data_IF_879825548837
#
_entry.id   IF_879825548837
#
_cell.length_a   1.000
_cell.length_b   1.000
_cell.length_c   1.000
_cell.angle_alpha   90.00
_cell.angle_beta   90.00
_cell.angle_gamma   90.00
#
_symmetry.space_group_name_H-M   'P 1'
#
loop_
_entity.id
_entity.type
_entity.pdbx_description
1 polymer ?
#
# COMPACT_ATOMS: atom_id res chain seq x y z
N UNK A 1 -19.15 -30.79 -16.06
CA UNK A 1 -18.49 -29.81 -16.24
C UNK A 1 -18.22 -29.19 -14.64
N UNK A 2 -17.09 -29.28 -14.19
CA UNK A 2 -16.54 -29.16 -12.88
C UNK A 2 -15.85 -27.78 -12.93
N UNK A 3 -16.51 -26.86 -11.80
CA UNK A 3 -16.79 -24.84 -11.96
C UNK A 3 -15.64 -25.58 -10.35
N UNK A 4 -14.63 -24.91 -10.57
CA UNK A 4 -13.97 -24.41 -9.38
C UNK A 4 -14.13 -22.86 -9.10
N UNK A 5 -14.99 -22.53 -7.71
CA UNK A 5 -15.07 -21.54 -7.33
C UNK A 5 -13.81 -21.04 -6.06
N UNK A 6 -13.19 -19.96 -6.99
CA UNK A 6 -11.73 -19.12 -6.68
C UNK A 6 -12.59 -18.25 -5.86
N UNK A 7 -12.38 -18.53 -4.57
CA UNK A 7 -12.63 -17.81 -3.48
C UNK A 7 -11.19 -16.96 -3.38
N UNK A 8 -11.45 -15.33 -3.45
CA UNK A 8 -10.71 -14.52 -3.42
C UNK A 8 -11.44 -14.26 -1.76
N UNK A 9 -10.60 -14.03 -0.77
CA UNK A 9 -10.31 -13.59 0.64
C UNK A 9 -10.59 -12.11 0.62
N UNK A 10 -12.02 -12.22 0.51
CA UNK A 10 -12.25 -10.27 0.90
C UNK A 10 -11.72 -10.04 2.08
N UNK A 11 -10.88 -9.11 1.60
CA UNK A 11 -10.71 -7.67 2.78
C UNK A 11 -12.04 -6.96 3.12
N UNK A 12 -12.08 -6.45 4.20
CA UNK A 12 -13.64 -5.38 4.26
C UNK A 12 -13.77 -4.87 3.05
N UNK A 13 -14.93 -4.36 2.76
CA UNK A 13 -15.44 -3.67 1.92
C UNK A 13 -14.97 -2.28 2.75
N UNK A 14 -13.95 -1.60 2.17
CA UNK A 14 -13.99 -0.10 2.05
C UNK A 14 -15.26 0.23 1.37
N UNK A 15 -16.38 0.97 1.74
CA UNK A 15 -17.21 1.41 0.91
C UNK A 15 -16.82 2.79 0.47
N UNK A 16 -16.37 3.15 -0.23
CA UNK A 16 -16.09 4.51 -0.87
C UNK A 16 -17.71 4.36 -1.42
N UNK A 17 -18.58 5.46 -0.13
CA UNK A 17 -19.89 6.17 -0.67
C UNK A 17 -19.62 6.88 -1.87
N UNK A 18 -19.75 6.45 -3.28
CA UNK A 18 -19.69 7.41 -4.30
C UNK A 18 -21.30 8.02 -4.91
N UNK A 19 -21.62 9.04 -4.29
CA UNK A 19 -23.04 9.65 -5.19
C UNK A 19 -22.53 10.17 -6.19
N UNK A 20 -23.24 9.85 -7.27
CA UNK A 20 -23.80 10.28 -8.72
C UNK A 20 -25.15 10.25 -8.33
N UNK A 21 -25.34 11.16 -9.49
CA UNK A 21 -27.14 11.62 -9.69
C UNK A 21 -27.37 11.07 -11.10
N UNK A 22 -28.56 9.68 -11.18
CA UNK A 22 -29.00 10.08 -12.28
C UNK A 22 -30.10 10.88 -12.72
N UNK A 23 -30.17 11.35 -13.92
CA UNK A 23 -31.53 12.14 -14.46
C UNK A 23 -31.86 11.79 -15.64
N UNK A 24 -33.16 10.98 -15.54
CA UNK A 24 -33.65 10.16 -17.14
C UNK A 24 -32.82 9.21 -17.94
N UNK A 25 -31.75 8.22 -16.38
CA UNK A 25 -30.88 7.36 -17.18
C UNK A 25 -29.52 7.66 -17.39
N UNK A 26 -29.46 8.96 -17.74
CA UNK A 26 -27.79 10.15 -17.23
C UNK A 26 -27.02 9.90 -16.49
N UNK A 27 -25.98 9.35 -16.57
CA UNK A 27 -25.34 10.33 -15.20
C UNK A 27 -24.54 11.72 -15.76
N UNK A 28 -25.03 12.59 -14.61
CA UNK A 28 -24.69 14.13 -14.97
C UNK A 28 -23.96 14.79 -14.15
N UNK A 29 -22.97 15.54 -14.33
CA UNK A 29 -22.03 15.83 -13.76
C UNK A 29 -22.13 16.64 -12.42
N UNK A 30 -23.53 16.99 -12.57
CA UNK A 30 -23.77 18.33 -11.90
C UNK A 30 -25.42 19.24 -12.00
N UNK A 31 -26.38 18.38 -11.51
CA UNK A 31 -27.49 19.15 -11.11
C UNK A 31 -28.23 18.83 -9.73
N UNK A 32 -28.69 20.09 -9.30
CA UNK A 32 -29.10 20.95 -7.75
C UNK A 32 -30.22 19.74 -7.59
N UNK A 33 -30.58 18.86 -7.93
CA UNK A 33 -31.65 18.12 -7.05
C UNK A 33 -31.70 16.71 -7.32
N UNK A 34 -30.53 16.09 -6.81
CA UNK A 34 -29.98 15.08 -6.63
C UNK A 34 -31.28 14.12 -5.05
N UNK A 35 -31.87 13.23 -5.71
CA UNK A 35 -32.51 11.83 -4.58
C UNK A 35 -31.30 11.16 -4.71
N UNK A 36 -30.81 11.15 -3.11
CA UNK A 36 -30.00 10.25 -2.61
C UNK A 36 -30.13 8.64 -2.79
N UNK A 37 -30.02 7.73 -3.68
CA UNK A 37 -29.98 6.31 -3.45
C UNK A 37 -29.07 5.76 -2.79
N UNK A 38 -29.38 4.92 -1.26
CA UNK A 38 -28.71 4.29 -0.75
C UNK A 38 -28.88 2.90 -1.36
N UNK A 39 -28.19 2.12 -2.25
CA UNK A 39 -28.64 1.20 -3.02
C UNK A 39 -27.64 -0.07 -2.45
N UNK A 40 -28.19 -0.84 -1.65
CA UNK A 40 -27.22 -2.12 -1.50
C UNK A 40 -27.93 -2.87 -2.86
N UNK A 41 -26.93 -3.32 -3.62
CA UNK A 41 -26.76 -3.60 -4.65
C UNK A 41 -27.60 -5.40 -4.56
N UNK A 42 -28.73 -5.52 -4.91
CA UNK A 42 -29.60 -6.71 -5.20
C UNK A 42 -28.93 -7.53 -6.49
N UNK A 43 -27.92 -8.31 -6.90
CA UNK A 43 -28.28 -8.59 -7.83
C UNK A 43 -29.07 -9.19 -8.68
N UNK A 44 -29.87 -8.65 -9.77
CA UNK A 44 -31.70 -8.74 -10.32
C UNK A 44 -31.00 -8.30 -11.49
N UNK A 45 -31.25 -9.20 -12.52
CA UNK A 45 -31.29 -8.69 -13.68
C UNK A 45 -31.20 -7.58 -14.67
N UNK A 46 -30.23 -6.60 -14.98
CA UNK A 46 -30.30 -5.68 -16.20
C UNK A 46 -29.19 -5.48 -16.73
N UNK A 47 -28.57 -5.52 -17.54
CA UNK A 47 -26.79 -5.33 -18.10
C UNK A 47 -27.00 -3.38 -18.01
N UNK A 48 -26.12 -3.28 -16.70
CA UNK A 48 -25.60 -1.63 -16.78
C UNK A 48 -24.47 -1.99 -16.13
N UNK A 49 -23.75 -2.28 -16.45
CA UNK A 49 -22.72 -2.55 -15.91
C UNK A 49 -21.85 -1.16 -15.97
N UNK A 50 -21.86 -0.11 -14.94
CA UNK A 50 -20.79 0.73 -14.37
C UNK A 50 -20.05 0.17 -13.92
N UNK A 51 -18.47 -0.45 -14.70
CA UNK A 51 -17.61 -1.27 -14.59
C UNK A 51 -16.84 -0.29 -13.79
N UNK A 52 -17.09 -0.65 -12.40
CA UNK A 52 -15.97 -0.49 -11.10
C UNK A 52 -14.94 -2.03 -11.64
N UNK A 53 -14.13 -1.59 -12.09
CA UNK A 53 -12.86 -2.71 -12.30
C UNK A 53 -12.83 -3.13 -11.05
N UNK A 54 -13.04 -4.29 -11.15
CA UNK A 54 -12.27 -4.69 -9.24
C UNK A 54 -10.98 -5.11 -9.92
N UNK A 55 -10.25 -4.76 -11.16
CA UNK A 55 -9.35 -5.18 -11.67
C UNK A 55 -8.34 -4.64 -10.60
N UNK A 56 -7.47 -4.75 -9.75
CA UNK A 56 -6.41 -3.80 -9.81
C UNK A 56 -5.48 -2.88 -9.92
N UNK A 57 -5.56 -1.23 -9.37
CA UNK A 57 -4.93 -0.82 -10.38
C UNK A 57 -3.21 -0.71 -9.89
N UNK A 58 -2.84 -0.22 -10.94
CA UNK A 58 -0.77 0.03 -10.88
C UNK A 58 -0.61 1.60 -10.30
N UNK A 59 -0.60 1.78 -9.55
CA UNK A 59 0.14 3.18 -8.92
C UNK A 59 1.37 3.16 -9.22
N UNK A 60 1.96 4.72 -9.63
CA UNK A 60 3.26 4.43 -10.55
C UNK A 60 3.62 5.98 -9.49
N UNK A 61 4.85 5.67 -8.60
CA UNK A 61 5.34 7.19 -7.19
C UNK A 61 5.73 8.16 -8.67
N UNK A 62 5.57 9.40 -8.81
CA UNK A 62 6.01 9.65 -9.50
C UNK A 62 7.48 10.70 -8.83
N UNK A 63 7.55 11.08 -7.96
CA UNK A 63 8.58 11.85 -6.81
C UNK A 63 8.59 11.44 -5.80
N UNK A 64 9.57 12.33 -5.26
CA UNK A 64 10.45 11.71 -4.14
C UNK A 64 9.80 12.77 -2.70
N UNK A 65 9.51 13.54 -2.66
CA UNK A 65 9.22 14.14 -1.58
C UNK A 65 8.09 13.59 -0.32
N UNK A 66 7.61 13.87 0.82
CA UNK A 66 7.39 13.58 1.96
C UNK A 66 5.70 13.48 1.62
N UNK A 67 5.17 13.98 1.13
CA UNK A 67 3.81 14.11 0.84
C UNK A 67 3.12 14.93 -0.40
N UNK A 68 2.08 14.85 -0.86
CA UNK A 68 1.75 15.38 -2.07
C UNK A 68 0.99 14.78 -3.26
N UNK A 69 0.47 14.97 -4.46
CA UNK A 69 0.61 14.17 -5.30
C UNK A 69 1.46 13.89 -6.43
N UNK A 70 1.26 12.27 -6.48
CA UNK A 70 2.60 11.47 -7.09
C UNK A 70 3.41 11.07 -6.30
N UNK A 71 3.82 11.07 -4.54
CA UNK A 71 4.40 10.61 -3.73
C UNK A 71 4.22 8.97 -3.31
N UNK A 72 4.85 8.58 -2.28
CA UNK A 72 4.74 7.24 -1.99
C UNK A 72 3.58 7.15 -1.03
N UNK A 73 3.95 7.84 0.09
CA UNK A 73 2.51 8.48 0.87
C UNK A 73 1.17 8.51 0.36
N UNK A 74 0.79 8.89 -0.76
CA UNK A 74 -0.31 9.71 -1.76
C UNK A 74 -0.68 8.29 -2.33
N UNK A 75 0.22 7.32 -2.89
CA UNK A 75 0.01 5.97 -3.45
C UNK A 75 -0.90 4.76 -2.18
N UNK A 76 -0.11 5.14 -1.24
CA UNK A 76 -0.65 4.14 0.15
C UNK A 76 -1.73 4.60 0.50
N UNK A 77 -1.92 5.90 0.49
CA UNK A 77 -3.39 5.76 1.16
C UNK A 77 -4.19 6.01 0.07
N UNK A 78 -4.17 6.44 -1.68
CA UNK A 78 -4.97 5.91 -2.44
C UNK A 78 -5.44 4.87 -2.27
N UNK A 79 -4.17 4.03 -2.69
CA UNK A 79 -4.65 2.50 -2.82
C UNK A 79 -5.39 1.76 -2.55
N UNK A 80 -6.38 1.15 -3.52
CA UNK A 80 -7.21 -0.07 -3.19
C UNK A 80 -6.63 -1.42 -2.33
N UNK A 81 -7.69 -2.54 -2.31
CA UNK A 81 -7.64 -3.70 -2.03
C UNK A 81 -6.96 -4.27 -3.30
N UNK A 82 -5.43 -5.03 -2.92
CA UNK A 82 -4.50 -5.63 -4.10
C UNK A 82 -4.33 -4.94 -5.01
N UNK A 83 -4.34 -3.59 -5.02
CA UNK A 83 -3.49 -2.68 -6.06
C UNK A 83 -2.17 -2.64 -5.34
N UNK A 84 -1.16 -2.75 -6.97
CA UNK A 84 0.09 -2.58 -6.84
C UNK A 84 0.60 -0.96 -6.99
N UNK A 85 1.56 -0.64 -5.97
CA UNK A 85 2.74 0.67 -6.24
C UNK A 85 3.71 0.16 -6.97
N UNK A 86 4.07 0.80 -7.93
CA UNK A 86 5.38 0.76 -8.67
C UNK A 86 6.03 2.23 -8.63
N UNK A 87 7.41 2.24 -8.73
CA UNK A 87 7.89 3.57 -8.93
C UNK A 87 8.51 4.32 -10.49
N UNK A 88 8.05 5.14 -10.94
CA UNK A 88 8.44 5.63 -12.04
C UNK A 88 10.22 5.42 -12.15
N UNK A 89 10.25 5.57 -13.32
CA UNK A 89 12.02 5.50 -13.87
C UNK A 89 12.93 6.31 -13.37
N UNK A 90 12.42 7.97 -13.21
CA UNK A 90 13.03 8.94 -12.72
C UNK A 90 13.38 8.68 -11.46
N UNK A 91 12.81 7.58 -10.62
CA UNK A 91 13.16 7.39 -9.38
C UNK A 91 14.21 5.91 -9.00
N UNK A 92 14.94 5.80 -10.16
CA UNK A 92 16.17 4.66 -9.68
C UNK A 92 17.63 5.47 -9.09
N UNK A 93 17.60 4.71 -8.46
CA UNK A 93 19.11 5.76 -7.42
C UNK A 93 18.36 6.43 -6.55
N UNK A 94 17.27 7.58 -6.50
CA UNK A 94 16.78 7.95 -6.00
C UNK A 94 16.33 7.83 -3.96
N UNK A 95 16.08 8.93 -3.67
CA UNK A 95 15.88 8.98 -1.98
C UNK A 95 14.40 9.22 -1.97
N UNK A 96 13.31 8.04 -1.69
CA UNK A 96 11.82 8.70 -1.20
C UNK A 96 12.38 9.35 0.39
N UNK A 97 12.19 10.11 0.96
CA UNK A 97 12.31 10.91 2.36
C UNK A 97 10.95 11.09 3.03
N UNK A 98 10.60 10.20 4.16
CA UNK A 98 9.50 10.67 5.20
C UNK A 98 9.97 11.42 6.29
N UNK A 99 9.27 12.13 6.38
CA UNK A 99 8.88 13.68 7.12
C UNK A 99 7.98 13.73 8.18
N UNK A 100 7.00 13.33 7.79
CA UNK A 100 5.85 13.31 9.05
C UNK A 100 5.45 11.97 9.85
N UNK A 101 4.78 11.10 8.92
CA UNK A 101 4.67 9.61 9.48
C UNK A 101 4.96 8.80 8.46
N UNK A 102 5.05 7.04 9.46
CA UNK A 102 4.96 6.17 8.56
C UNK A 102 3.97 6.33 7.38
N UNK A 103 4.76 5.18 6.12
CA UNK A 103 3.60 4.63 5.29
C UNK A 103 2.92 3.74 6.00
N UNK A 104 1.44 4.07 6.34
CA UNK A 104 0.82 2.79 6.89
C UNK A 104 -0.33 2.38 5.85
N UNK A 105 -0.30 0.68 5.71
CA UNK A 105 -0.74 -0.35 5.36
C UNK A 105 -1.63 -0.55 5.97
N UNK A 106 -2.83 0.10 5.34
CA UNK A 106 -4.28 -0.36 6.12
C UNK A 106 -5.13 -1.34 5.10
N UNK A 107 -4.30 -1.38 4.05
CA UNK A 107 -5.16 -2.90 2.70
C UNK A 107 -4.28 -3.68 2.94
N UNK A 108 -4.77 -4.64 1.65
CA UNK A 108 -3.72 -5.31 1.03
C UNK A 108 -3.05 -4.68 0.13
N UNK A 109 -1.46 -4.58 -0.06
CA UNK A 109 -1.55 -3.83 -1.22
C UNK A 109 0.05 -4.80 -1.74
N UNK A 110 0.83 -4.21 -2.62
CA UNK A 110 2.33 -4.47 -3.16
C UNK A 110 2.70 -3.41 -3.95
N UNK A 111 4.08 -3.12 -2.91
CA UNK A 111 5.22 -2.19 -3.10
C UNK A 111 6.17 -2.68 -3.87
N UNK A 112 6.47 -2.45 -4.99
CA UNK A 112 7.19 -3.67 -6.01
C UNK A 112 7.62 -2.70 -6.66
N UNK A 113 9.41 -2.14 -6.66
CA UNK A 113 10.22 -1.72 -7.72
C UNK A 113 11.07 -2.68 -8.44
N UNK A 114 11.08 -2.72 -9.88
CA UNK A 114 11.36 -3.07 -10.78
C UNK A 114 12.73 -3.74 -10.53
N UNK A 115 13.61 -5.10 -10.93
CA UNK A 115 14.66 -5.78 -10.67
C UNK A 115 15.96 -4.74 -11.16
N UNK A 116 15.51 -3.83 -11.69
CA UNK A 116 16.91 -2.80 -12.63
C UNK A 116 16.61 -1.30 -11.86
N UNK A 117 15.75 -1.32 -10.88
CA UNK A 117 15.07 -0.01 -10.23
C UNK A 117 15.97 -0.44 -8.96
N UNK A 118 17.23 0.69 -8.39
CA UNK A 118 17.62 0.92 -7.06
C UNK A 118 16.08 2.02 -6.27
N UNK A 119 15.91 2.23 -5.42
CA UNK A 119 14.66 3.04 -5.18
C UNK A 119 14.82 2.86 -3.35
N UNK A 120 15.63 3.89 -2.71
CA UNK A 120 15.29 4.06 -2.09
C UNK A 120 14.12 4.77 -0.87
N UNK A 121 13.77 4.52 0.49
CA UNK A 121 12.82 4.58 1.19
C UNK A 121 13.63 4.98 2.48
N UNK A 122 13.91 6.15 2.78
CA UNK A 122 14.29 7.03 4.05
C UNK A 122 13.16 7.25 4.83
N UNK A 123 13.10 7.54 6.38
CA UNK A 123 12.47 8.14 7.28
C UNK A 123 13.71 8.83 8.24
N UNK A 124 13.35 9.98 8.29
CA UNK A 124 14.13 10.86 9.17
C UNK A 124 13.49 11.57 10.46
N UNK A 125 12.39 10.81 11.10
CA UNK A 125 12.09 10.90 11.92
C UNK A 125 12.11 9.59 12.69
N UNK A 126 11.92 9.54 14.05
CA UNK A 126 11.38 8.71 15.42
C UNK A 126 10.37 7.76 15.20
N UNK A 127 10.07 7.44 13.76
CA UNK A 127 9.13 6.45 13.52
C UNK A 127 9.32 5.40 12.43
N UNK A 128 8.35 4.59 12.05
CA UNK A 128 8.57 3.28 11.15
C UNK A 128 8.24 3.41 9.78
N UNK A 129 9.52 3.14 8.86
CA UNK A 129 9.12 3.63 7.44
C UNK A 129 7.79 3.26 6.98
N UNK A 130 6.61 1.50 7.79
CA UNK A 130 6.20 0.74 7.13
C UNK A 130 5.56 0.66 8.47
N UNK A 131 4.30 1.45 8.72
CA UNK A 131 3.50 0.60 9.75
C UNK A 131 2.10 -0.87 8.76
N UNK A 132 2.09 -1.86 9.02
CA UNK A 132 1.65 -2.63 8.16
C UNK A 132 0.62 -3.26 9.53
N UNK A 133 -0.80 -2.92 9.23
CA UNK A 133 -1.93 -2.92 10.26
C UNK A 133 -2.68 -4.27 10.20
N UNK A 134 -3.17 -5.11 11.51
CA UNK A 134 -3.61 -6.37 11.67
C UNK A 134 -4.81 -6.63 10.24
N UNK A 135 -4.52 -7.81 9.99
CA UNK A 135 -4.84 -8.68 9.16
C UNK A 135 -4.97 -8.15 7.31
N UNK A 136 -3.90 -7.51 7.33
CA UNK A 136 -3.62 -7.05 6.26
C UNK A 136 -2.34 -7.82 5.37
N UNK A 137 -2.43 -7.73 4.04
CA UNK A 137 -1.26 -8.72 3.04
C UNK A 137 -0.79 -8.00 2.09
N UNK A 138 0.54 -7.67 2.56
CA UNK A 138 1.59 -6.55 1.98
C UNK A 138 2.94 -7.44 1.51
N UNK A 139 3.10 -6.84 0.49
CA UNK A 139 4.35 -7.49 -0.24
C UNK A 139 5.17 -6.04 -0.28
N UNK A 140 6.45 -6.27 0.28
CA UNK A 140 7.64 -4.98 -0.16
C UNK A 140 8.65 -6.01 -1.29
N UNK A 141 9.03 -5.44 -2.01
CA UNK A 141 10.01 -5.96 -3.06
C UNK A 141 10.79 -4.63 -3.93
N UNK A 142 11.94 -5.46 -3.64
CA UNK A 142 13.24 -5.07 -4.56
C UNK A 142 13.32 -3.00 -3.38
N UNK A 143 13.00 -3.25 -2.52
CA UNK A 143 13.47 -1.91 -1.75
C UNK A 143 14.60 -2.00 -1.07
N UNK A 144 15.77 -1.05 -0.88
CA UNK A 144 16.46 0.23 0.02
C UNK A 144 15.57 0.40 1.35
N UNK A 145 15.59 0.09 2.62
CA UNK A 145 14.93 0.80 3.09
C UNK A 145 15.98 1.50 4.33
N UNK A 146 15.81 2.91 4.67
CA UNK A 146 16.98 3.78 5.29
C UNK A 146 16.22 4.42 6.92
N UNK A 147 16.69 3.71 7.83
CA UNK A 147 15.78 4.49 9.40
C UNK A 147 17.30 4.35 10.16
N UNK A 148 16.78 5.19 11.30
CA UNK A 148 17.84 5.16 12.75
C UNK A 148 17.22 5.75 13.82
N UNK A 149 15.55 4.87 14.23
CA UNK A 149 14.97 5.13 15.47
C UNK A 149 15.41 4.46 16.34
N UNK A 150 14.69 4.59 17.78
CA UNK A 150 15.46 4.27 18.91
C UNK A 150 14.10 3.70 19.77
N UNK A 151 13.22 3.13 19.06
CA UNK A 151 12.72 1.82 19.11
C UNK A 151 12.55 0.85 18.43
N UNK A 152 11.64 -0.32 18.82
CA UNK A 152 11.68 -1.53 17.75
C UNK A 152 10.35 -1.44 16.82
N UNK A 153 10.71 -1.78 16.15
CA UNK A 153 9.97 -1.75 14.50
C UNK A 153 10.28 -0.41 13.66
N UNK A 154 11.15 0.36 13.97
CA UNK A 154 11.44 1.21 13.41
C UNK A 154 12.18 1.44 11.85
N UNK A 155 12.20 0.07 11.25
CA UNK A 155 12.16 0.03 10.10
C UNK A 155 10.43 0.24 9.76
N UNK A 156 10.40 -0.90 10.30
CA UNK A 156 8.91 -1.84 9.63
C UNK A 156 8.45 -2.21 10.56
N UNK A 157 7.33 -1.80 11.29
CA UNK A 157 6.61 -2.21 12.50
C UNK A 157 4.96 -2.62 11.61
N UNK A 158 4.79 -4.06 11.98
CA UNK A 158 4.19 -5.28 11.42
C UNK A 158 3.37 -6.13 12.59
N UNK A 159 1.82 -5.78 12.19
CA UNK A 159 0.69 -6.36 12.65
C UNK A 159 0.31 -7.30 11.96
N UNK A 160 0.54 -7.30 10.76
CA UNK A 160 -0.38 -8.28 9.76
C UNK A 160 0.60 -9.44 8.83
N UNK A 161 0.20 -9.62 7.67
CA UNK A 161 0.69 -10.96 6.73
C UNK A 161 1.82 -9.94 5.84
N UNK A 162 2.78 -10.02 6.33
CA UNK A 162 3.92 -9.22 5.64
C UNK A 162 4.85 -10.31 4.74
N UNK A 163 5.29 -10.21 3.59
CA UNK A 163 6.37 -10.62 2.55
C UNK A 163 7.34 -9.45 1.78
N UNK A 164 8.14 -10.36 2.59
CA UNK A 164 9.59 -9.40 2.32
C UNK A 164 10.89 -10.07 1.28
N UNK A 165 10.34 -9.49 -0.05
CA UNK A 165 11.37 -9.87 -0.59
C UNK A 165 12.65 -8.93 -1.77
N UNK A 166 13.09 -9.39 -1.57
CA UNK A 166 15.12 -8.63 -2.35
C UNK A 166 15.33 -7.55 -1.51
N UNK A 167 14.36 -7.52 0.12
CA UNK A 167 15.02 -6.16 0.30
C UNK A 167 16.00 -5.42 1.14
N UNK A 168 17.04 -4.45 0.83
CA UNK A 168 17.71 -3.91 1.71
C UNK A 168 18.11 -3.09 3.16
N UNK A 169 18.27 -3.64 4.38
CA UNK A 169 17.89 -2.61 5.10
C UNK A 169 19.61 -2.46 5.42
N UNK A 170 19.26 -0.84 5.66
CA UNK A 170 20.22 -0.08 6.25
C UNK A 170 20.43 0.59 7.97
N UNK A 171 21.00 0.83 8.15
CA UNK A 171 21.08 1.50 10.18
C UNK A 171 21.96 2.65 9.68
N UNK A 172 21.50 3.87 10.53
CA UNK A 172 22.81 5.16 10.70
C UNK A 172 23.23 4.76 11.99
N UNK A 173 22.73 3.31 12.56
CA UNK A 173 23.32 3.43 14.28
C UNK A 173 23.88 2.36 14.72
N UNK A 174 25.13 1.91 14.87
CA UNK A 174 26.02 0.90 14.85
C UNK A 174 25.54 0.16 16.66
N UNK A 175 25.32 1.21 17.30
CA UNK A 175 24.70 0.58 18.19
C UNK A 175 23.22 0.09 19.15
N UNK A 176 22.56 0.62 18.31
CA UNK A 176 21.09 0.77 18.43
C UNK A 176 20.66 -0.79 18.92
N UNK A 177 20.17 -1.12 20.10
CA UNK A 177 19.42 -2.08 20.72
C UNK A 177 18.40 -2.95 20.09
N UNK A 178 17.67 -1.75 19.49
CA UNK A 178 16.14 -1.83 18.90
C UNK A 178 16.28 -2.61 17.60
N UNK A 179 15.13 -3.73 17.48
CA UNK A 179 14.84 -4.79 16.74
C UNK A 179 14.61 -3.38 15.51
N UNK A 180 15.39 -4.18 13.99
CA UNK A 180 15.21 -2.82 12.88
C UNK A 180 13.41 -3.91 12.46
N UNK A 181 12.83 -4.27 12.67
CA UNK A 181 11.19 -5.21 12.13
C UNK A 181 11.02 -5.89 13.85
N UNK A 182 9.88 -5.24 14.24
CA UNK A 182 8.60 -5.94 14.82
C UNK A 182 7.55 -6.15 14.00
N UNK A 183 7.19 -7.66 14.83
CA UNK A 183 6.38 -8.45 14.40
C UNK A 183 5.58 -8.44 15.80
N UNK A 184 4.02 -8.22 15.74
CA UNK A 184 3.01 -8.01 16.81
C UNK A 184 1.45 -8.67 16.34
N UNK A 185 1.02 -8.44 17.09
CA UNK A 185 -0.50 -8.94 17.27
C UNK A 185 -0.86 -10.13 16.28
N UNK A 186 0.01 -11.32 16.43
CA UNK A 186 -0.31 -12.34 15.88
C UNK A 186 -0.05 -11.92 14.06
N UNK A 187 0.79 -11.00 13.71
CA UNK A 187 1.50 -10.95 12.61
C UNK A 187 1.96 -11.95 11.93
N UNK A 188 2.26 -12.12 10.62
CA UNK A 188 3.45 -13.09 9.96
C UNK A 188 4.52 -12.34 8.89
N UNK A 189 5.53 -12.81 8.88
CA UNK A 189 6.74 -12.65 7.82
C UNK A 189 7.13 -13.80 7.45
N UNK A 190 7.19 -13.47 5.93
CA UNK A 190 7.50 -14.38 5.12
C UNK A 190 8.81 -13.66 4.21
N UNK A 191 10.35 -14.09 4.51
CA UNK A 191 11.55 -13.42 3.22
C UNK A 191 11.15 -14.54 2.23
N UNK A 192 11.87 -13.58 1.11
CA UNK A 192 11.63 -14.38 -0.31
C UNK A 192 13.35 -13.69 -0.87
N UNK A 193 13.91 -14.31 -1.84
CA UNK A 193 14.66 -13.95 -2.02
C UNK A 193 16.15 -13.16 -0.93
N UNK A 194 17.08 -12.56 -1.72
CA UNK A 194 18.12 -11.75 -0.68
C UNK A 194 17.53 -11.00 -0.05
N UNK A 195 17.45 -11.06 1.13
CA UNK A 195 16.93 -10.17 2.36
C UNK A 195 18.18 -9.89 3.44
N UNK A 196 18.93 -8.18 2.66
CA UNK A 196 20.21 -8.08 3.71
C UNK A 196 19.61 -6.93 4.91
N UNK A 197 19.72 -7.49 6.01
CA UNK A 197 19.25 -6.49 7.16
C UNK A 197 20.80 -5.99 8.11
N UNK A 198 21.04 -4.90 7.79
CA UNK A 198 22.65 -4.47 8.07
C UNK A 198 22.06 -3.46 9.34
N UNK A 199 22.40 -4.36 10.61
CA UNK A 199 23.31 -3.52 11.82
C UNK A 199 24.37 -2.84 11.27
N UNK A 200 24.72 -1.90 10.66
CA UNK A 200 25.77 -0.98 10.33
C UNK A 200 26.20 -0.20 11.85
#
# INVERSE_FOLDING_TARGET
>A
MNYYILVFKQCKAQVHEFSFCINNGNIETYPTNCTTLKSEFALGGANNSVGNSIVPANHIVLNNPDSGVGSLRHFVDLAACNDTIRFAPLLNNDTITLLSNPAVANKNIFIIAQNDQNISVRINIDESIFDIEAQKVVLLDNLKLIASGTFDGYVINNKGNLTIKDLDVSTGNTQNPHAQILNTEGGTINFIGLNILRKN
#
